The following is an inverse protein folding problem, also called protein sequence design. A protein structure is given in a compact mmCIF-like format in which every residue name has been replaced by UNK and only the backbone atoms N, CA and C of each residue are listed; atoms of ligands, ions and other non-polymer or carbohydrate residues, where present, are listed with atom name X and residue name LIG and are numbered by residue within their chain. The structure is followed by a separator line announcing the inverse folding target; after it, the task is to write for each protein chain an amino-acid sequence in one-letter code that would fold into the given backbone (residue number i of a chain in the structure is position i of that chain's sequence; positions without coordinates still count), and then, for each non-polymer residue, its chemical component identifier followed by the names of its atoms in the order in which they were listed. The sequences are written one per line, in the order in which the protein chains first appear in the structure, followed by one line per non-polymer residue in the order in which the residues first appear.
data_IF_086858074804
#
_entry.id   IF_086858074804
#
_cell.length_a   1.000
_cell.length_b   1.000
_cell.length_c   1.000
_cell.angle_alpha   90.00
_cell.angle_beta   90.00
_cell.angle_gamma   90.00
#
_symmetry.space_group_name_H-M   'P 1'
#
loop_
_entity.id
_entity.type
_entity.pdbx_description
1 polymer ?
#
# COMPACT_ATOMS: atom_id res chain seq x y z
N UNK A 1 13.26 -5.48 16.58
CA UNK A 1 13.92 -5.32 15.15
C UNK A 1 12.46 -4.63 14.59
N UNK A 2 12.44 -3.45 14.31
CA UNK A 2 11.30 -2.47 13.40
C UNK A 2 11.05 -2.85 11.98
N UNK A 3 9.79 -3.69 11.97
CA UNK A 3 9.44 -3.81 10.84
C UNK A 3 8.84 -2.69 9.97
N UNK A 4 9.92 -2.76 8.56
CA UNK A 4 9.06 -1.06 7.82
C UNK A 4 7.60 -1.46 7.36
N UNK A 5 7.15 -0.20 7.47
CA UNK A 5 5.48 -0.19 7.06
C UNK A 5 5.08 -0.01 5.72
N UNK A 6 6.57 0.01 4.87
CA UNK A 6 5.68 0.12 3.35
C UNK A 6 6.71 -0.93 3.28
N UNK A 7 6.29 -1.59 1.78
CA UNK A 7 6.80 -2.89 0.93
C UNK A 7 7.23 -2.71 -0.44
N UNK A 8 8.26 -3.29 -0.95
CA UNK A 8 7.54 -3.18 -2.90
C UNK A 8 6.64 -4.08 -3.09
N UNK A 9 5.76 -4.13 -3.62
CA UNK A 9 4.77 -5.11 -3.90
C UNK A 9 5.28 -5.70 -5.07
N UNK A 10 5.71 -6.93 -4.70
CA UNK A 10 6.85 -8.24 -5.28
C UNK A 10 5.82 -8.58 -6.25
N UNK A 11 5.57 -8.30 -7.48
CA UNK A 11 5.04 -8.73 -8.59
C UNK A 11 5.14 -10.50 -8.29
N UNK A 12 6.14 -11.16 -7.73
CA UNK A 12 6.56 -12.22 -7.98
C UNK A 12 5.14 -13.59 -7.48
N UNK A 13 4.50 -12.93 -6.91
CA UNK A 13 3.30 -13.71 -7.07
C UNK A 13 2.19 -13.65 -7.82
N UNK A 14 2.58 -13.12 -8.67
CA UNK A 14 1.43 -13.23 -9.62
C UNK A 14 1.82 -14.05 -11.15
N UNK A 15 3.17 -14.08 -11.20
CA UNK A 15 3.77 -14.86 -12.34
C UNK A 15 3.89 -16.78 -11.78
N UNK A 16 3.97 -16.91 -11.44
CA UNK A 16 4.00 -18.51 -11.06
C UNK A 16 2.84 -19.31 -10.48
N UNK A 17 1.66 -18.96 -11.07
CA UNK A 17 0.48 -19.45 -10.65
C UNK A 17 0.11 -20.42 -12.34
N UNK A 18 1.02 -20.74 -12.68
CA UNK A 18 0.65 -22.57 -13.36
C UNK A 18 2.17 -23.13 -13.12
N UNK A 19 1.69 -24.18 -12.35
CA UNK A 19 2.69 -25.70 -12.24
C UNK A 19 2.52 -26.32 -13.55
N UNK A 20 3.44 -25.96 -14.66
CA UNK A 20 3.70 -26.82 -15.38
C UNK A 20 4.33 -27.94 -15.19
N UNK A 21 4.20 -29.35 -15.05
CA UNK A 21 5.09 -30.24 -14.36
C UNK A 21 6.56 -30.23 -15.75
N UNK A 22 7.21 -30.03 -15.70
CA UNK A 22 8.36 -30.20 -15.93
C UNK A 22 9.56 -31.28 -15.97
N UNK A 23 8.73 -32.35 -15.43
CA UNK A 23 9.40 -33.32 -16.00
C UNK A 23 9.10 -34.67 -16.87
N UNK A 24 7.82 -34.03 -17.99
CA UNK A 24 7.60 -34.18 -19.24
C UNK A 24 8.83 -33.89 -20.72
N UNK A 25 9.73 -32.85 -20.32
CA UNK A 25 10.43 -32.32 -21.45
C UNK A 25 12.06 -32.97 -21.67
N UNK A 26 12.32 -34.01 -20.66
CA UNK A 26 13.25 -34.51 -20.40
C UNK A 26 14.19 -34.93 -22.07
N UNK A 27 13.30 -35.64 -23.03
CA UNK A 27 13.91 -36.12 -24.10
C UNK A 27 13.36 -36.26 -25.00
N UNK A 28 13.33 -34.64 -25.56
CA UNK A 28 13.27 -34.06 -26.32
C UNK A 28 14.31 -33.70 -27.24
N UNK A 29 15.67 -34.48 -28.14
CA UNK A 29 16.43 -34.07 -28.41
C UNK A 29 16.15 -32.48 -29.55
N UNK A 30 16.61 -31.61 -29.12
CA UNK A 30 16.45 -30.25 -29.81
C UNK A 30 18.19 -30.07 -30.61
N UNK A 31 18.22 -30.32 -31.83
CA UNK A 31 19.01 -30.52 -33.27
C UNK A 31 18.84 -29.98 -33.88
N UNK A 32 18.01 -28.51 -34.18
CA UNK A 32 17.60 -27.57 -35.04
C UNK A 32 17.61 -25.74 -34.73
N UNK A 33 18.54 -24.96 -34.87
CA UNK A 33 18.01 -23.54 -35.67
C UNK A 33 18.92 -22.76 -34.23
N UNK A 34 20.08 -22.24 -34.28
CA UNK A 34 20.43 -21.59 -33.63
C UNK A 34 20.31 -20.52 -33.98
N UNK A 35 20.00 -20.01 -35.12
CA UNK A 35 19.71 -18.56 -36.57
C UNK A 35 18.57 -18.44 -36.20
N UNK A 36 17.49 -19.29 -35.81
CA UNK A 36 15.98 -19.17 -35.48
C UNK A 36 15.65 -18.90 -34.57
N UNK A 37 16.65 -18.83 -33.29
CA UNK A 37 16.43 -18.44 -31.92
C UNK A 37 15.44 -16.92 -32.16
N UNK A 38 14.06 -16.49 -31.38
CA UNK A 38 13.53 -15.29 -31.14
C UNK A 38 14.88 -14.68 -30.50
N UNK A 39 15.33 -13.24 -31.06
CA UNK A 39 16.31 -12.22 -30.63
C UNK A 39 15.42 -12.25 -29.79
N UNK A 40 16.37 -12.25 -28.46
CA UNK A 40 16.09 -11.97 -27.06
C UNK A 40 15.58 -10.91 -26.56
N UNK A 41 14.89 -10.38 -26.64
CA UNK A 41 14.05 -8.86 -26.41
C UNK A 41 14.79 -8.66 -25.37
N UNK A 42 15.07 -7.66 -25.19
CA UNK A 42 16.10 -6.84 -24.35
C UNK A 42 15.31 -6.78 -23.38
N UNK A 43 15.37 -7.42 -22.06
CA UNK A 43 14.27 -7.41 -20.98
C UNK A 43 13.98 -5.78 -20.71
N UNK A 44 12.71 -5.54 -21.54
CA UNK A 44 12.42 -4.31 -21.72
C UNK A 44 12.29 -3.21 -19.96
N UNK A 45 13.21 -2.75 -19.91
CA UNK A 45 13.45 -2.48 -18.81
C UNK A 45 12.98 -2.68 -17.19
N UNK A 46 13.30 -3.19 -16.57
CA UNK A 46 13.16 -2.58 -14.65
C UNK A 46 12.73 -1.31 -14.44
N UNK A 47 12.23 -0.14 -15.47
CA UNK A 47 11.90 0.33 -15.12
C UNK A 47 10.65 1.12 -15.33
N UNK A 48 9.66 0.55 -16.49
CA UNK A 48 8.84 0.88 -16.69
C UNK A 48 7.38 0.55 -16.29
N UNK A 49 7.43 -0.63 -15.16
CA UNK A 49 6.53 -0.50 -14.49
C UNK A 49 6.52 0.37 -12.75
N UNK A 50 5.86 1.32 -12.86
CA UNK A 50 5.55 2.01 -11.28
C UNK A 50 5.17 1.01 -10.17
N UNK A 51 6.54 0.92 -9.74
CA UNK A 51 6.27 0.14 -8.33
C UNK A 51 5.65 0.53 -7.46
N UNK A 52 4.35 0.54 -7.38
CA UNK A 52 3.95 1.36 -6.33
C UNK A 52 4.68 0.49 -4.67
N UNK A 53 4.55 1.04 -3.58
CA UNK A 53 4.93 0.23 -2.49
C UNK A 53 3.64 -0.32 -2.12
N UNK A 54 3.14 -0.92 -1.25
CA UNK A 54 2.25 -1.48 -0.40
C UNK A 54 1.98 -1.05 0.62
N UNK A 55 0.94 -0.30 0.26
CA UNK A 55 0.45 0.65 2.11
C UNK A 55 -0.77 -0.36 2.23
N UNK A 56 -0.95 -1.15 2.13
CA UNK A 56 -2.01 -2.32 3.11
C UNK A 56 -1.45 -2.99 4.48
N UNK A 57 -0.18 -2.78 4.44
CA UNK A 57 0.49 -2.82 6.11
C UNK A 57 0.53 -1.56 7.25
N UNK A 58 0.66 -0.07 6.52
CA UNK A 58 -0.14 1.10 7.18
C UNK A 58 -1.37 0.98 7.96
N UNK A 59 -2.27 0.43 6.54
CA UNK A 59 -3.30 0.07 6.98
C UNK A 59 -3.83 -1.02 8.39
N UNK A 60 -3.23 -1.94 8.37
CA UNK A 60 -2.84 -3.31 9.24
C UNK A 60 -2.27 -2.60 10.80
N UNK A 61 -0.89 -1.81 10.39
CA UNK A 61 -0.93 -1.53 11.67
C UNK A 61 -1.30 0.05 12.40
N UNK A 62 -2.25 0.80 11.49
CA UNK A 62 -3.03 1.80 12.11
C UNK A 62 -4.51 1.11 12.72
N UNK A 63 -4.64 0.18 12.43
CA UNK A 63 -5.86 -0.39 13.24
C UNK A 63 -5.51 -0.92 14.40
N UNK A 64 -3.97 -1.10 14.76
CA UNK A 64 -3.86 -1.60 16.22
C UNK A 64 -3.27 -0.50 17.35
N UNK A 65 -3.54 0.63 16.26
CA UNK A 65 -3.81 2.09 17.36
C UNK A 65 -4.93 2.45 17.38
N UNK A 66 -5.91 2.32 17.34
CA UNK A 66 -7.12 2.85 17.66
C UNK A 66 -6.95 3.45 19.13
N UNK A 67 -7.56 4.52 19.35
CA UNK A 67 -7.69 4.97 20.79
C UNK A 67 -6.28 5.60 21.42
N UNK A 68 -5.30 5.65 20.69
CA UNK A 68 -3.86 6.16 20.79
C UNK A 68 -3.92 7.83 20.40
N UNK A 69 -2.89 8.91 20.41
CA UNK A 69 -2.74 9.74 20.43
C UNK A 69 -2.08 10.07 18.88
N UNK A 70 -2.87 11.35 18.21
CA UNK A 70 -2.76 11.01 16.54
C UNK A 70 -1.23 11.34 16.14
N UNK A 71 -0.38 12.18 17.42
CA UNK A 71 0.71 12.62 17.12
C UNK A 71 1.90 11.49 17.39
N UNK A 72 1.55 11.41 18.66
CA UNK A 72 2.62 10.11 19.35
C UNK A 72 2.29 8.87 17.68
N UNK A 73 1.15 8.39 17.14
CA UNK A 73 1.34 7.46 16.12
C UNK A 73 1.49 8.08 14.86
N UNK A 74 1.95 8.98 14.27
CA UNK A 74 2.31 9.53 13.35
C UNK A 74 3.85 10.20 13.16
N UNK A 75 4.53 10.43 14.49
CA UNK A 75 6.07 10.28 14.72
C UNK A 75 6.58 8.67 14.83
N UNK A 76 5.75 7.97 15.41
CA UNK A 76 6.34 6.52 15.30
C UNK A 76 6.12 5.91 13.36
N UNK A 77 5.06 6.18 12.95
CA UNK A 77 4.88 6.31 11.22
C UNK A 77 6.03 6.44 10.96
N UNK A 78 6.51 7.97 10.92
CA UNK A 78 7.49 8.56 9.67
C UNK A 78 8.88 7.87 10.39
N UNK A 79 9.09 7.34 11.83
CA UNK A 79 10.44 6.66 12.23
C UNK A 79 10.14 5.07 11.23
N UNK A 80 9.06 4.31 10.73
CA UNK A 80 8.46 3.06 10.30
C UNK A 80 8.82 3.50 8.98
N UNK A 81 9.17 4.73 8.35
CA UNK A 81 9.19 4.67 7.23
C UNK A 81 10.44 4.90 6.59
N UNK A 82 11.31 3.83 5.37
CA UNK A 82 12.65 3.86 4.99
C UNK A 82 12.72 5.68 4.20
N UNK A 83 13.44 6.30 5.18
CA UNK A 83 14.29 7.79 4.76
C UNK A 83 13.69 8.30 3.28
N UNK A 84 14.20 7.15 2.49
CA UNK A 84 14.25 7.13 0.62
C UNK A 84 12.75 7.38 -0.05
N UNK A 85 11.54 7.05 1.08
CA UNK A 85 10.26 7.40 0.64
C UNK A 85 9.41 7.93 1.54
N UNK A 86 10.37 8.76 2.93
CA UNK A 86 9.29 9.41 3.66
C UNK A 86 8.64 10.33 2.77
N UNK A 87 9.62 11.19 2.13
CA UNK A 87 8.88 12.44 0.88
C UNK A 87 7.79 11.96 0.40
N UNK A 88 7.91 10.86 -0.53
CA UNK A 88 6.73 10.63 -1.35
C UNK A 88 5.48 10.12 -0.63
N UNK A 89 6.00 9.51 1.02
CA UNK A 89 4.72 8.72 1.31
C UNK A 89 4.39 9.51 2.44
N UNK A 90 4.82 10.05 3.16
CA UNK A 90 4.71 11.15 4.75
C UNK A 90 3.13 11.37 4.22
N UNK A 91 1.90 11.76 3.29
CA UNK A 91 1.16 11.93 3.53
C UNK A 91 -0.07 10.55 3.04
N UNK A 92 0.33 9.23 2.85
CA UNK A 92 -0.14 7.88 2.35
C UNK A 92 -0.78 7.18 3.47
N UNK A 93 -0.93 7.77 5.04
CA UNK A 93 -1.47 7.87 6.50
C UNK A 93 -2.75 8.20 5.86
N UNK A 94 -2.74 8.88 5.38
CA UNK A 94 -4.01 9.69 4.96
C UNK A 94 -4.90 9.29 4.36
N UNK A 95 -4.72 8.26 3.34
CA UNK A 95 -5.67 7.05 2.37
C UNK A 95 -6.48 6.04 3.19
N UNK A 96 -6.13 6.07 4.61
CA UNK A 96 -6.66 5.13 5.79
C UNK A 96 -7.68 5.87 6.82
N UNK A 97 -7.06 7.54 7.20
CA UNK A 97 -7.27 8.12 8.02
C UNK A 97 -7.79 9.85 8.19
N UNK A 98 -9.13 9.82 8.33
CA UNK A 98 -9.32 11.51 8.32
C UNK A 98 -8.78 11.94 9.17
N UNK A 99 -8.45 13.29 8.82
CA UNK A 99 -7.19 14.23 9.84
C UNK A 99 -8.55 15.35 10.66
N UNK A 100 -7.54 15.21 12.12
CA UNK A 100 -9.40 16.17 13.04
C UNK A 100 -9.46 17.75 12.33
N UNK A 101 -8.70 18.09 10.99
CA UNK A 101 -9.56 19.64 10.85
C UNK A 101 -10.66 19.10 9.75
N UNK A 102 -10.75 18.56 9.27
CA UNK A 102 -11.70 17.91 8.00
C UNK A 102 -12.98 16.99 8.65
N UNK A 103 -12.66 16.45 9.59
CA UNK A 103 -14.04 15.84 10.68
C UNK A 103 -14.92 16.30 10.58
N UNK A 104 -16.04 16.15 10.90
CA UNK A 104 -17.17 17.27 11.06
C UNK A 104 -18.47 15.97 11.65
N UNK A 105 -19.02 16.40 12.52
CA UNK A 105 -20.06 15.78 13.26
C UNK A 105 -21.39 16.31 13.21
N UNK A 106 -22.30 15.88 12.54
CA UNK A 106 -23.81 16.35 12.57
C UNK A 106 -24.49 14.81 12.95
N UNK A 107 -25.50 15.23 13.90
CA UNK A 107 -26.55 14.48 14.03
C UNK A 107 -26.03 12.91 14.17
N UNK A 108 -25.02 12.33 15.05
CA UNK A 108 -24.16 10.87 14.60
C UNK A 108 -23.74 11.06 13.48
N UNK A 109 -23.44 11.38 12.42
CA UNK A 109 -22.84 10.95 11.54
C UNK A 109 -21.59 11.96 11.34
N UNK A 110 -20.49 10.80 10.94
CA UNK A 110 -18.98 11.38 10.51
C UNK A 110 -18.71 11.72 9.14
N UNK A 111 -18.82 13.36 8.91
CA UNK A 111 -18.50 13.56 7.93
C UNK A 111 -16.77 14.03 7.78
N UNK A 112 -16.30 13.45 6.15
CA UNK A 112 -14.92 13.69 5.86
C UNK A 112 -14.70 14.83 4.76
N UNK A 113 -13.28 15.06 4.44
CA UNK A 113 -13.40 15.57 3.68
C UNK A 113 -13.17 14.95 1.86
N UNK A 114 -13.44 15.35 0.60
CA UNK A 114 -12.97 14.71 -0.45
C UNK A 114 -12.88 15.69 -1.52
N UNK A 115 -11.61 16.64 -2.25
CA UNK A 115 -11.71 17.47 -3.44
C UNK A 115 -13.07 17.98 -3.00
N UNK A 116 -12.28 18.78 -1.73
CA UNK A 116 -13.38 19.83 -1.01
C UNK A 116 -14.93 19.81 -1.04
N UNK A 117 -15.65 18.66 -1.22
CA UNK A 117 -16.78 17.91 -1.24
C UNK A 117 -17.15 17.27 0.24
N UNK A 118 -18.06 17.37 0.91
CA UNK A 118 -18.28 16.96 1.91
C UNK A 118 -18.93 15.27 1.69
N UNK A 119 -18.29 14.48 2.39
CA UNK A 119 -18.54 12.69 1.89
C UNK A 119 -18.35 12.04 3.89
N UNK A 120 -19.76 11.78 3.49
CA UNK A 120 -20.30 10.13 5.15
C UNK A 120 -18.85 9.40 4.97
N UNK A 121 -18.93 9.53 6.02
CA UNK A 121 -17.69 8.25 6.80
C UNK A 121 -18.45 7.14 7.11
N UNK A 122 -17.43 5.49 7.05
CA UNK A 122 -16.37 5.34 6.24
C UNK A 122 -16.70 5.46 4.77
N UNK A 123 -15.61 6.20 4.12
CA UNK A 123 -15.94 6.28 2.32
C UNK A 123 -14.72 5.40 2.09
N UNK A 124 -14.58 4.33 1.05
CA UNK A 124 -13.56 3.92 0.59
C UNK A 124 -12.37 3.11 1.55
N UNK A 125 -11.38 3.47 1.66
CA UNK A 125 -9.98 3.23 2.35
C UNK A 125 -10.21 4.11 3.79
N UNK A 126 -11.40 4.55 3.93
CA UNK A 126 -11.13 5.64 4.89
C UNK A 126 -12.22 4.99 5.92
N UNK A 127 -11.47 4.14 6.90
CA UNK A 127 -12.21 3.68 8.07
C UNK A 127 -12.12 4.50 9.64
N UNK A 128 -11.07 5.08 9.34
CA UNK A 128 -10.77 5.92 10.92
C UNK A 128 -11.13 7.25 10.58
N UNK A 129 -10.96 7.60 11.84
CA UNK A 129 -10.92 9.63 11.74
C UNK A 129 -9.81 9.72 13.19
N UNK A 130 -9.26 10.77 13.32
CA UNK A 130 -9.07 11.67 13.94
C UNK A 130 -9.86 12.49 14.94
N UNK A 131 -10.27 12.09 15.97
CA UNK A 131 -11.36 12.74 16.74
C UNK A 131 -11.04 14.67 17.14
N UNK A 132 -10.90 15.18 16.64
CA UNK A 132 -10.94 16.77 16.45
C UNK A 132 -10.83 17.25 18.36
N UNK A 133 -11.76 16.71 19.10
CA UNK A 133 -11.33 16.96 20.36
C UNK A 133 -10.29 16.36 21.70
N UNK A 134 -10.38 15.24 21.21
CA UNK A 134 -9.29 14.25 22.15
C UNK A 134 -7.92 14.00 21.25
N UNK A 135 -7.71 14.18 20.23
CA UNK A 135 -7.15 13.71 19.38
C UNK A 135 -6.20 12.66 19.31
N UNK A 136 -7.87 11.58 19.53
CA UNK A 136 -7.53 10.07 19.24
C UNK A 136 -7.79 9.85 18.12
N UNK A 137 -7.36 8.46 17.66
CA UNK A 137 -7.54 8.08 16.49
C UNK A 137 -9.06 6.85 17.15
N UNK A 138 -10.04 7.17 16.35
CA UNK A 138 -11.33 6.32 16.18
C UNK A 138 -11.67 5.57 14.68
N UNK A 139 -12.35 4.65 15.13
CA UNK A 139 -13.56 3.82 14.39
C UNK A 139 -14.70 4.93 13.91
N UNK A 140 -14.66 4.99 12.94
CA UNK A 140 -16.49 5.26 12.18
C UNK A 140 -17.20 4.16 12.51
#
# INVERSE_FOLDING_TARGET
MTKWLLRKASGSRSKHKETGDFSTRRNADFNEGFDDLPMRESIQGKNTKRTYLDTSLVYRWLQTKVNQNFDAVYSEFLTRIQPKYLDAYRNCIFEYLEPSKTVVFEEEIIYGTLHDARVVLPYGKKKLYVDPTSNLIKKV
#
